data_IF_534798645160
#
_entry.id   IF_534798645160
#
_cell.length_a   1.000
_cell.length_b   1.000
_cell.length_c   1.000
_cell.angle_alpha   90.00
_cell.angle_beta   90.00
_cell.angle_gamma   90.00
#
_symmetry.space_group_name_H-M   'P 1'
#
loop_
_entity.id
_entity.type
_entity.pdbx_description
1 polymer ?
#
# COMPACT_ATOMS: atom_id res chain seq x y z
N UNK A 1 -16.81 17.25 11.83
CA UNK A 1 -18.30 17.19 12.85
C UNK A 1 -18.44 16.22 13.69
N UNK A 2 -19.65 15.84 14.15
CA UNK A 2 -19.21 14.01 15.07
C UNK A 2 -19.64 13.03 14.49
N UNK A 3 -19.21 12.80 13.10
CA UNK A 3 -18.63 11.78 12.89
C UNK A 3 -17.61 11.06 13.33
N UNK A 4 -16.31 11.87 13.58
CA UNK A 4 -15.05 11.75 14.09
C UNK A 4 -15.12 11.22 15.54
N UNK A 5 -16.61 11.73 16.39
CA UNK A 5 -16.33 11.28 17.42
C UNK A 5 -16.79 9.87 17.88
N UNK A 6 -18.05 9.64 16.79
CA UNK A 6 -18.38 8.24 16.75
C UNK A 6 -17.99 7.35 15.88
N UNK A 7 -16.57 7.20 15.27
CA UNK A 7 -15.79 6.51 14.73
C UNK A 7 -14.48 6.57 15.18
N UNK A 8 -13.96 6.28 16.57
CA UNK A 8 -12.50 6.49 16.82
C UNK A 8 -11.17 5.65 16.18
N UNK A 9 -12.01 5.10 14.92
CA UNK A 9 -10.88 4.42 13.82
C UNK A 9 -11.13 5.18 12.69
N UNK A 10 -11.76 6.35 12.18
CA UNK A 10 -11.67 6.59 11.34
C UNK A 10 -10.81 7.66 11.06
N UNK A 11 -10.15 7.79 9.73
CA UNK A 11 -9.07 8.61 9.58
C UNK A 11 -9.31 10.18 9.57
N UNK A 12 -8.82 10.97 10.11
CA UNK A 12 -9.09 12.26 10.53
C UNK A 12 -9.72 13.11 9.39
N UNK A 13 -8.90 13.03 7.91
CA UNK A 13 -8.73 13.48 6.77
C UNK A 13 -10.64 12.74 6.33
N UNK A 14 -11.02 11.45 5.97
CA UNK A 14 -12.13 11.01 5.76
C UNK A 14 -12.98 12.01 6.83
N UNK A 15 -12.86 11.83 8.08
CA UNK A 15 -13.63 12.32 8.91
C UNK A 15 -14.17 14.40 8.48
N UNK A 16 -13.52 14.67 8.03
CA UNK A 16 -13.03 16.23 7.55
C UNK A 16 -13.82 16.41 6.33
N UNK A 17 -13.53 15.22 5.31
CA UNK A 17 -14.27 15.24 3.88
C UNK A 17 -15.58 14.73 3.95
N UNK A 18 -16.12 13.74 4.65
CA UNK A 18 -17.86 13.48 5.28
C UNK A 18 -18.27 14.97 5.71
N UNK A 19 -17.71 15.35 6.65
CA UNK A 19 -18.09 17.04 7.36
C UNK A 19 -18.41 18.04 6.63
N UNK A 20 -17.68 18.37 5.12
CA UNK A 20 -17.34 19.09 4.39
C UNK A 20 -18.51 19.60 3.94
N UNK A 21 -18.78 21.32 4.06
CA UNK A 21 -19.78 21.91 3.39
C UNK A 21 -19.66 22.23 2.32
N UNK A 22 -18.42 22.13 1.50
CA UNK A 22 -18.22 22.71 -0.31
C UNK A 22 -17.50 21.12 -0.66
N UNK A 23 -17.42 21.54 -2.10
CA UNK A 23 -17.41 19.89 -2.80
C UNK A 23 -15.49 21.10 -2.39
N UNK A 24 -15.02 22.00 -3.18
CA UNK A 24 -13.46 22.16 -2.76
C UNK A 24 -13.10 21.84 -1.66
N UNK A 25 -13.62 21.62 -0.28
CA UNK A 25 -13.41 21.24 1.05
C UNK A 25 -12.95 19.65 0.69
N UNK A 26 -14.26 19.05 0.36
CA UNK A 26 -14.53 17.46 -0.14
C UNK A 26 -12.97 17.28 -0.61
N UNK A 27 -12.75 17.95 -1.88
CA UNK A 27 -11.69 17.28 -2.55
C UNK A 27 -10.41 17.26 -2.19
N UNK A 28 -10.27 18.16 -1.24
CA UNK A 28 -8.59 18.50 -0.76
C UNK A 28 -8.53 17.54 0.29
N UNK A 29 -9.62 17.51 0.94
CA UNK A 29 -9.57 16.19 1.96
C UNK A 29 -9.26 14.93 1.65
N UNK A 30 -10.00 15.05 0.66
CA UNK A 30 -9.66 13.08 -0.35
C UNK A 30 -8.06 13.12 -0.58
N UNK A 31 -7.94 14.91 -1.71
CA UNK A 31 -6.55 14.27 -1.91
C UNK A 31 -5.38 14.21 -0.75
N UNK A 32 -5.61 15.10 0.31
CA UNK A 32 -4.64 15.19 1.29
C UNK A 32 -4.68 13.55 1.81
N UNK A 33 -5.57 12.76 1.89
CA UNK A 33 -5.44 11.10 2.17
C UNK A 33 -5.19 10.21 1.30
N UNK A 34 -5.29 10.58 -0.48
CA UNK A 34 -4.70 10.01 -1.55
C UNK A 34 -3.21 10.12 -1.11
N UNK A 35 -2.59 11.21 -1.08
CA UNK A 35 -1.07 11.33 -0.49
C UNK A 35 -0.37 10.43 0.41
N UNK A 36 -1.31 10.82 1.82
CA UNK A 36 -0.98 10.13 3.06
C UNK A 36 -0.84 8.38 2.44
N UNK A 37 -1.54 8.02 1.91
CA UNK A 37 -1.96 6.46 1.68
C UNK A 37 -1.07 6.08 0.99
N UNK A 38 -0.69 6.95 -0.26
CA UNK A 38 1.08 6.87 -1.30
C UNK A 38 1.71 6.83 -0.25
N UNK A 39 2.42 7.82 1.04
CA UNK A 39 3.59 7.74 1.21
C UNK A 39 3.29 6.61 2.30
N UNK A 40 2.47 5.83 2.87
CA UNK A 40 2.21 4.88 4.15
C UNK A 40 2.91 3.04 2.73
N UNK A 41 1.84 3.65 1.79
CA UNK A 41 2.29 2.17 0.53
C UNK A 41 3.92 2.15 0.17
N UNK A 42 4.11 2.96 0.04
CA UNK A 42 5.60 3.26 -0.67
C UNK A 42 6.86 3.13 0.70
N UNK A 43 6.11 3.01 2.18
CA UNK A 43 7.02 2.66 2.97
C UNK A 43 6.58 0.94 3.57
N UNK A 44 5.46 0.54 3.32
CA UNK A 44 5.56 -0.85 3.43
C UNK A 44 5.75 -1.45 1.97
N UNK A 45 6.35 -1.08 0.68
CA UNK A 45 7.49 -1.61 -0.18
C UNK A 45 8.53 -1.43 0.27
N UNK A 46 9.18 -0.32 0.86
CA UNK A 46 10.49 0.13 1.24
C UNK A 46 10.59 -1.70 2.13
N UNK A 47 9.85 -1.92 3.52
CA UNK A 47 10.03 -2.77 3.99
C UNK A 47 10.04 -4.25 3.12
N UNK A 48 8.71 -4.44 2.34
CA UNK A 48 8.59 -5.78 1.80
C UNK A 48 10.61 -5.67 1.04
N UNK A 49 11.01 -5.02 0.37
CA UNK A 49 12.13 -5.25 0.06
C UNK A 49 13.37 -5.88 1.03
N UNK A 50 13.54 -4.99 1.73
CA UNK A 50 14.46 -5.21 3.05
C UNK A 50 14.12 -6.42 3.71
N UNK A 51 12.58 -7.11 3.68
CA UNK A 51 12.25 -8.67 4.29
C UNK A 51 12.53 -9.27 3.27
N UNK A 52 12.58 -9.20 1.98
CA UNK A 52 13.04 -10.03 1.00
C UNK A 52 14.35 -10.32 1.07
N UNK A 53 15.40 -9.51 1.32
CA UNK A 53 16.50 -9.42 1.12
C UNK A 53 16.98 -9.76 2.72
N UNK A 54 16.60 -9.72 3.53
CA UNK A 54 16.71 -10.81 5.26
C UNK A 54 16.56 -12.13 4.83
N UNK A 55 15.51 -12.46 4.40
CA UNK A 55 14.76 -13.47 3.84
C UNK A 55 15.80 -14.66 3.13
N UNK A 56 16.87 -13.65 1.97
CA UNK A 56 17.25 -14.48 1.30
C UNK A 56 18.86 -14.76 1.97
N UNK A 57 19.23 -13.89 2.85
CA UNK A 57 20.66 -13.98 3.98
C UNK A 57 20.86 -15.12 5.01
N UNK A 58 18.76 -14.65 5.24
CA UNK A 58 18.96 -15.78 6.57
C UNK A 58 18.42 -17.79 5.88
N UNK A 59 18.27 -17.80 4.91
CA UNK A 59 17.76 -18.82 4.83
C UNK A 59 18.22 -19.21 3.00
N UNK A 60 19.51 -19.28 2.71
CA UNK A 60 20.12 -19.34 1.32
C UNK A 60 19.56 -20.56 0.55
N UNK A 61 19.66 -21.61 1.29
CA UNK A 61 19.40 -22.94 0.67
C UNK A 61 18.14 -23.46 1.05
N UNK A 62 16.87 -22.73 1.21
CA UNK A 62 15.71 -22.92 1.13
C UNK A 62 15.00 -21.95 -0.18
N UNK A 63 14.41 -22.76 -1.48
CA UNK A 63 14.19 -22.50 -2.66
C UNK A 63 12.49 -21.30 -1.92
N UNK A 64 12.80 -19.66 -2.53
CA UNK A 64 12.04 -19.09 -2.10
C UNK A 64 10.13 -19.48 -2.79
N UNK A 65 9.49 -19.49 -1.25
CA UNK A 65 8.31 -19.75 -1.88
C UNK A 65 7.66 -18.62 -3.04
N UNK A 66 7.64 -18.59 -3.96
CA UNK A 66 6.68 -17.82 -4.77
C UNK A 66 5.65 -17.16 -4.40
N UNK A 67 5.25 -16.47 -3.42
CA UNK A 67 3.66 -15.76 -3.26
C UNK A 67 3.63 -14.92 -4.67
N UNK A 68 3.32 -15.92 -5.57
CA UNK A 68 2.71 -14.87 -6.54
C UNK A 68 1.30 -14.59 -6.16
N UNK A 69 1.10 -12.92 -6.20
CA UNK A 69 -0.11 -11.78 -5.92
C UNK A 69 -0.32 -12.35 -7.41
N UNK A 70 -1.37 -12.86 -7.80
CA UNK A 70 -2.09 -13.42 -9.04
C UNK A 70 -2.32 -12.41 -10.35
N UNK A 71 -1.64 -11.09 -9.70
CA UNK A 71 -2.43 -10.31 -11.05
C UNK A 71 -0.98 -9.69 -11.74
N UNK A 72 0.03 -10.56 -11.83
CA UNK A 72 0.96 -10.51 -12.81
C UNK A 72 1.63 -11.69 -13.39
N UNK A 73 0.57 -12.64 -13.73
CA UNK A 73 0.93 -13.84 -14.82
C UNK A 73 0.67 -12.86 -16.17
N UNK A 74 2.18 -12.29 -16.24
CA UNK A 74 2.58 -12.12 -18.07
C UNK A 74 3.60 -11.90 -18.30
N UNK A 75 4.72 -12.50 -18.12
CA UNK A 75 5.70 -13.32 -19.33
C UNK A 75 6.35 -14.46 -18.96
N UNK A 76 7.07 -15.07 -19.00
CA UNK A 76 7.48 -16.46 -18.83
C UNK A 76 8.54 -16.47 -19.71
N UNK A 77 9.82 -16.23 -19.15
CA UNK A 77 11.25 -15.84 -20.07
C UNK A 77 11.37 -17.41 -20.75
N UNK A 78 11.44 -17.56 -22.21
CA UNK A 78 12.57 -19.00 -22.40
C UNK A 78 13.68 -19.01 -21.84
N UNK A 79 14.20 -19.79 -21.52
CA UNK A 79 15.37 -20.44 -21.10
C UNK A 79 15.99 -21.07 -22.51
N UNK A 80 17.21 -20.50 -22.55
CA UNK A 80 18.43 -21.16 -23.31
C UNK A 80 18.31 -21.86 -24.50
N UNK A 81 19.42 -21.55 -25.81
CA UNK A 81 20.03 -22.62 -26.83
C UNK A 81 20.13 -22.00 -27.31
N UNK A 82 21.38 -21.77 -28.05
CA UNK A 82 22.71 -22.84 -27.81
C UNK A 82 23.84 -22.51 -27.76
#
# INVERSE_FOLDING_TARGET
>A
GPLGVYSPNLDPLSALGIEAKTEEERTRYAELQVQMESARVIKLLAYQNAYDQAYKRLYPDILPVILVNQNQTSKPMPSSGS
#
